data_IF_533694864227
#
_entry.id   IF_533694864227
#
_cell.length_a   1.000
_cell.length_b   1.000
_cell.length_c   1.000
_cell.angle_alpha   90.00
_cell.angle_beta   90.00
_cell.angle_gamma   90.00
#
_symmetry.space_group_name_H-M   'P 1'
#
loop_
_entity.id
_entity.type
_entity.pdbx_description
1 polymer ?
#
# COMPACT_ATOMS: atom_id res chain seq x y z
N UNK A 1 48.70 63.17 -25.27
CA UNK A 1 48.06 63.19 -24.77
C UNK A 1 47.34 61.56 -24.37
N UNK A 2 47.70 61.09 -23.28
CA UNK A 2 47.26 59.75 -23.06
C UNK A 2 46.50 59.72 -22.24
N UNK A 3 44.83 58.68 -23.07
CA UNK A 3 43.86 58.74 -22.01
C UNK A 3 44.08 57.40 -21.33
N UNK A 4 44.04 57.47 -20.04
CA UNK A 4 43.88 56.04 -19.66
C UNK A 4 42.22 55.68 -19.02
N UNK A 5 41.86 54.44 -19.57
CA UNK A 5 40.51 54.31 -19.72
C UNK A 5 40.65 53.13 -18.09
N UNK A 6 40.16 53.22 -17.20
CA UNK A 6 39.84 52.71 -15.82
C UNK A 6 38.73 51.92 -16.22
N UNK A 7 39.05 50.45 -16.32
CA UNK A 7 38.07 49.34 -16.35
C UNK A 7 37.50 48.69 -14.65
N UNK A 8 36.56 49.32 -14.22
CA UNK A 8 36.08 48.99 -12.91
C UNK A 8 35.73 47.12 -12.88
N UNK A 9 36.37 46.02 -12.39
CA UNK A 9 35.60 44.83 -12.43
C UNK A 9 34.82 45.10 -11.47
N UNK A 10 33.72 44.80 -11.38
CA UNK A 10 32.59 44.65 -10.54
C UNK A 10 32.60 43.02 -10.27
N UNK A 11 32.99 42.17 -8.92
CA UNK A 11 33.08 41.10 -8.53
C UNK A 11 31.65 40.78 -8.01
N UNK A 12 30.80 40.27 -8.98
CA UNK A 12 29.14 39.27 -8.60
C UNK A 12 29.77 38.17 -7.86
N UNK A 13 30.04 37.77 -6.62
CA UNK A 13 29.85 37.13 -5.64
C UNK A 13 28.76 36.48 -5.49
N UNK A 14 28.52 35.37 -6.35
CA UNK A 14 27.26 34.95 -6.77
C UNK A 14 27.24 33.38 -5.35
N UNK A 15 26.85 33.89 -4.19
CA UNK A 15 26.51 33.06 -2.98
C UNK A 15 25.70 31.94 -3.61
N UNK A 16 26.61 30.82 -3.96
CA UNK A 16 25.79 29.59 -3.97
C UNK A 16 25.20 28.99 -2.55
N UNK A 17 24.08 29.42 -2.40
CA UNK A 17 23.51 28.43 -1.17
C UNK A 17 23.72 26.95 -1.65
N UNK A 18 24.66 26.21 -1.45
CA UNK A 18 24.75 24.53 -0.86
C UNK A 18 23.48 24.20 0.11
N UNK A 19 22.20 23.65 -0.74
CA UNK A 19 21.87 23.34 0.18
C UNK A 19 22.18 21.83 0.25
N UNK A 20 23.10 21.42 1.12
CA UNK A 20 23.33 20.32 1.80
C UNK A 20 22.28 19.45 2.37
N UNK A 21 21.60 18.15 1.27
CA UNK A 21 20.63 17.39 1.34
C UNK A 21 21.28 16.94 3.02
N UNK A 22 20.34 17.07 3.80
CA UNK A 22 20.54 16.27 4.95
C UNK A 22 20.58 14.74 5.52
N UNK A 23 21.35 14.02 4.44
CA UNK A 23 21.18 12.81 4.85
C UNK A 23 21.40 12.63 6.49
N UNK A 24 20.32 11.86 7.16
CA UNK A 24 20.10 11.37 8.53
C UNK A 24 20.45 12.14 9.50
N UNK A 25 20.02 13.27 9.64
CA UNK A 25 19.97 13.94 10.64
C UNK A 25 18.50 14.20 11.55
N UNK A 26 18.71 14.35 12.37
CA UNK A 26 17.40 14.35 13.52
C UNK A 26 16.58 15.54 13.10
N UNK A 27 15.18 15.28 13.32
CA UNK A 27 14.29 16.43 12.97
C UNK A 27 13.99 17.26 13.94
N UNK A 28 14.00 18.62 13.41
CA UNK A 28 13.87 19.35 14.28
C UNK A 28 12.43 20.88 13.56
N UNK A 29 11.93 20.62 14.13
CA UNK A 29 10.60 21.71 13.91
C UNK A 29 10.33 22.59 14.72
N UNK A 30 9.75 23.49 14.47
CA UNK A 30 9.61 25.31 14.97
C UNK A 30 8.45 24.24 16.87
N UNK A 31 8.62 25.81 17.59
CA UNK A 31 8.41 25.76 18.77
C UNK A 31 6.13 25.47 18.41
N UNK A 32 5.83 24.13 18.68
CA UNK A 32 4.58 23.95 18.60
C UNK A 32 3.76 23.56 19.82
N UNK A 33 4.61 24.75 20.66
CA UNK A 33 4.03 24.25 22.79
C UNK A 33 2.25 24.55 22.73
N UNK A 34 2.01 23.49 23.02
CA UNK A 34 0.21 23.50 23.50
C UNK A 34 -0.68 23.40 21.71
N UNK A 35 -0.20 23.18 20.90
CA UNK A 35 -0.71 22.72 19.40
C UNK A 35 -1.38 21.51 19.97
N UNK A 36 -2.43 21.28 19.17
CA UNK A 36 -3.03 19.69 19.31
C UNK A 36 -3.17 19.36 18.12
N UNK A 37 -3.20 18.19 17.40
CA UNK A 37 -3.19 17.55 15.97
C UNK A 37 -3.50 16.43 16.13
N UNK A 38 -4.86 16.36 15.61
CA UNK A 38 -6.22 15.54 15.59
C UNK A 38 -5.81 14.00 14.43
N UNK A 39 -5.40 12.76 14.82
CA UNK A 39 -5.31 11.87 13.15
C UNK A 39 -6.06 10.94 13.35
N UNK A 40 -6.75 10.65 12.38
CA UNK A 40 -7.61 9.38 11.86
C UNK A 40 -6.95 8.28 10.87
N UNK A 41 -7.18 7.47 11.03
CA UNK A 41 -6.50 6.68 10.11
C UNK A 41 -7.50 4.81 10.37
N UNK A 42 -6.81 3.81 9.19
CA UNK A 42 -7.09 2.34 9.70
C UNK A 42 -6.43 1.51 9.97
N UNK A 43 -5.44 2.30 10.67
CA UNK A 43 -4.32 1.24 11.72
C UNK A 43 -4.88 1.24 13.04
N UNK A 44 -4.63 -0.14 13.31
CA UNK A 44 -5.61 -0.78 14.74
C UNK A 44 -3.81 -1.68 15.55
N UNK A 45 -3.52 -2.27 16.27
CA UNK A 45 -2.66 -2.43 17.12
C UNK A 45 -2.30 -3.60 16.22
N UNK A 46 -1.19 -3.89 15.55
CA UNK A 46 -0.12 -3.48 16.51
C UNK A 46 0.71 -2.25 15.63
N UNK A 47 0.10 -1.95 14.53
CA UNK A 47 0.13 -0.85 13.70
C UNK A 47 0.30 0.74 14.39
N UNK A 48 -0.42 1.03 14.81
CA UNK A 48 -1.41 2.22 15.80
C UNK A 48 0.09 2.63 16.78
N UNK A 49 0.83 1.64 17.44
CA UNK A 49 1.52 1.61 18.25
C UNK A 49 2.57 2.16 17.39
N UNK A 50 3.36 1.36 16.94
CA UNK A 50 4.34 1.46 15.48
C UNK A 50 4.54 3.23 15.61
N UNK A 51 2.79 4.09 14.64
CA UNK A 51 3.21 5.00 14.13
C UNK A 51 3.00 5.94 15.38
N UNK A 52 2.67 5.85 16.60
CA UNK A 52 2.93 6.62 17.87
C UNK A 52 3.99 6.50 18.23
N UNK A 53 5.10 5.64 18.26
CA UNK A 53 6.40 5.92 18.33
C UNK A 53 7.33 6.72 17.35
N UNK A 54 6.82 6.61 16.21
CA UNK A 54 7.54 7.39 14.95
C UNK A 54 6.80 8.94 15.44
N UNK A 55 5.43 9.50 15.80
CA UNK A 55 4.68 10.53 15.62
C UNK A 55 5.49 11.09 16.97
N UNK A 56 5.93 10.40 18.58
CA UNK A 56 6.77 10.70 19.57
C UNK A 56 8.07 11.80 19.00
N UNK A 57 8.52 11.52 18.07
CA UNK A 57 9.47 12.19 17.71
C UNK A 57 9.30 13.91 16.87
N UNK A 58 8.10 14.19 16.17
CA UNK A 58 7.36 15.28 16.21
C UNK A 58 6.84 16.01 17.72
N UNK A 59 6.57 15.22 18.43
CA UNK A 59 6.13 15.71 19.78
C UNK A 59 7.25 16.47 20.46
N UNK A 60 8.36 15.46 20.92
CA UNK A 60 9.40 15.77 20.99
C UNK A 60 10.17 17.03 20.88
N UNK A 61 10.37 16.84 18.94
CA UNK A 61 11.00 18.74 18.61
C UNK A 61 10.31 19.53 18.89
N UNK A 62 8.96 19.17 18.51
CA UNK A 62 8.23 20.48 18.56
C UNK A 62 7.44 21.39 19.98
N UNK A 63 7.65 20.02 20.57
CA UNK A 63 6.62 20.26 21.88
C UNK A 63 4.49 20.15 21.50
N UNK A 64 4.28 19.87 20.24
CA UNK A 64 2.88 19.52 19.85
C UNK A 64 2.13 17.94 20.78
N UNK A 65 0.96 17.95 20.62
CA UNK A 65 0.71 16.59 20.70
C UNK A 65 -0.32 16.10 19.77
N UNK A 66 0.16 15.14 19.11
CA UNK A 66 -0.51 14.06 18.21
C UNK A 66 -1.52 13.18 18.76
N UNK A 67 -2.65 13.24 18.79
CA UNK A 67 -3.98 12.28 18.55
C UNK A 67 -4.14 11.51 17.90
N UNK A 68 -3.59 10.23 17.69
CA UNK A 68 -4.37 9.15 16.57
C UNK A 68 -5.14 8.01 17.21
N UNK A 69 -6.76 8.11 16.31
CA UNK A 69 -7.25 7.11 16.23
C UNK A 69 -7.65 6.56 15.16
N UNK A 70 -8.07 4.82 15.82
CA UNK A 70 -8.10 4.28 14.63
C UNK A 70 -9.41 3.63 14.15
N UNK A 71 -9.31 2.95 13.15
CA UNK A 71 -10.92 2.46 13.54
C UNK A 71 -10.85 1.30 12.04
N UNK A 72 -11.51 0.30 11.89
CA UNK A 72 -11.49 -1.03 10.89
C UNK A 72 -13.08 -0.77 10.09
N UNK A 73 -13.65 0.47 10.83
CA UNK A 73 -14.58 1.20 9.98
C UNK A 73 -14.19 2.71 9.64
N UNK A 74 -12.93 2.58 8.92
CA UNK A 74 -12.12 4.28 8.72
C UNK A 74 -13.47 4.85 6.98
N UNK A 75 -12.91 3.58 6.23
CA UNK A 75 -14.05 4.29 4.94
C UNK A 75 -14.95 5.11 5.00
N UNK A 76 -16.18 3.94 5.76
CA UNK A 76 -17.03 5.01 6.15
C UNK A 76 -17.41 6.11 6.87
N UNK A 77 -16.57 5.77 8.27
CA UNK A 77 -16.60 6.82 9.32
C UNK A 77 -15.38 8.15 8.39
N UNK A 78 -15.20 7.78 7.85
CA UNK A 78 -13.95 9.66 7.48
C UNK A 78 -14.90 10.17 6.56
N UNK A 79 -15.79 9.68 5.44
CA UNK A 79 -16.84 10.58 4.81
C UNK A 79 -18.05 11.05 5.30
N UNK A 80 -18.02 10.43 6.39
CA UNK A 80 -19.38 10.97 7.33
C UNK A 80 -18.76 11.89 8.26
N UNK A 81 -17.29 12.11 8.58
CA UNK A 81 -16.51 13.01 9.73
C UNK A 81 -16.40 14.58 8.76
N UNK A 82 -15.59 13.75 7.37
CA UNK A 82 -15.92 15.55 6.02
C UNK A 82 -16.86 15.79 6.28
N UNK A 83 -18.19 15.12 5.92
CA UNK A 83 -19.55 15.75 5.67
C UNK A 83 -20.00 16.59 6.66
N UNK A 84 -19.77 15.98 8.18
CA UNK A 84 -20.37 16.84 9.33
C UNK A 84 -19.13 17.36 9.50
N UNK A 85 -18.44 18.02 9.19
CA UNK A 85 -17.23 19.27 9.17
C UNK A 85 -16.53 18.95 10.92
N UNK A 86 -16.70 17.67 11.82
CA UNK A 86 -15.67 16.89 11.88
C UNK A 86 -14.92 16.42 12.16
N UNK A 87 -14.08 15.87 10.86
CA UNK A 87 -13.04 15.07 10.67
C UNK A 87 -11.62 15.15 11.57
N UNK A 88 -11.06 14.82 12.04
CA UNK A 88 -9.93 14.89 12.27
C UNK A 88 -8.66 15.57 11.20
N UNK A 89 -7.76 16.94 11.95
CA UNK A 89 -6.83 17.53 11.50
C UNK A 89 -6.05 17.02 10.10
N UNK A 90 -5.60 15.52 10.37
CA UNK A 90 -5.16 14.76 9.44
C UNK A 90 -5.86 13.80 9.13
N UNK A 91 -5.82 12.88 7.97
CA UNK A 91 -6.44 11.71 7.89
C UNK A 91 -5.63 10.80 7.01
N UNK A 92 -5.20 9.55 7.19
CA UNK A 92 -4.65 8.67 6.92
C UNK A 92 -5.54 7.78 5.81
N UNK A 93 -5.42 8.15 4.62
CA UNK A 93 -6.23 6.76 3.27
C UNK A 93 -5.51 5.68 2.86
N UNK A 94 -5.69 4.90 2.85
CA UNK A 94 -5.43 3.65 2.25
C UNK A 94 -5.51 3.10 0.78
N UNK A 95 -6.80 4.13 0.19
CA UNK A 95 -7.12 4.48 -0.92
C UNK A 95 -7.12 5.52 -1.83
N UNK A 96 -5.92 5.86 -2.68
CA UNK A 96 -6.17 7.48 -3.15
C UNK A 96 -7.43 7.30 -3.66
N UNK A 97 -8.42 6.70 -4.38
CA UNK A 97 -9.77 6.88 -4.84
C UNK A 97 -10.63 7.40 -3.88
N UNK A 98 -10.65 7.00 -2.50
CA UNK A 98 -11.22 7.29 -1.16
C UNK A 98 -11.38 8.99 -1.33
N UNK A 99 -9.72 9.09 -1.57
CA UNK A 99 -9.23 10.20 -1.06
C UNK A 99 -9.90 11.64 -2.05
N UNK A 100 -9.53 10.77 -3.49
CA UNK A 100 -9.95 11.86 -4.60
C UNK A 100 -11.36 12.20 -4.44
N UNK A 101 -12.56 11.05 -3.37
CA UNK A 101 -13.58 11.09 -3.33
C UNK A 101 -14.00 12.71 -2.06
N UNK A 102 -13.03 12.28 -0.91
CA UNK A 102 -12.64 13.66 -0.55
C UNK A 102 -12.57 14.92 -0.72
N UNK A 103 -11.97 14.78 -1.66
CA UNK A 103 -11.07 16.16 -2.53
C UNK A 103 -12.40 16.68 -2.73
N UNK A 104 -12.89 15.78 -4.15
CA UNK A 104 -14.25 16.37 -4.44
C UNK A 104 -15.44 17.11 -3.65
N UNK A 105 -15.40 16.65 -2.15
CA UNK A 105 -16.36 17.22 -1.22
C UNK A 105 -16.20 18.43 -1.12
N UNK A 106 -14.64 19.26 -1.00
CA UNK A 106 -14.00 20.27 -0.48
C UNK A 106 -13.82 19.56 0.80
N UNK A 107 -13.37 18.48 1.32
CA UNK A 107 -12.91 17.70 2.45
C UNK A 107 -11.33 17.81 2.91
N UNK A 108 -10.62 18.22 1.91
CA UNK A 108 -9.48 18.37 2.17
C UNK A 108 -8.88 19.68 1.27
N UNK A 109 -7.50 20.19 2.11
CA UNK A 109 -6.74 21.22 1.92
C UNK A 109 -5.67 21.18 1.22
N UNK A 110 -5.21 21.91 0.08
CA UNK A 110 -3.86 22.00 -1.11
C UNK A 110 -2.93 22.18 0.35
N UNK A 111 -1.84 21.51 0.02
CA UNK A 111 -0.27 20.90 0.62
C UNK A 111 0.58 22.30 0.19
N UNK A 112 0.15 22.65 -0.41
CA UNK A 112 0.82 23.70 -1.40
C UNK A 112 2.45 23.33 -2.27
N UNK A 113 3.03 24.37 -2.69
CA UNK A 113 4.54 24.02 -3.60
C UNK A 113 5.74 23.55 -2.76
N UNK A 114 5.38 24.30 -1.48
CA UNK A 114 6.92 23.63 -0.60
C UNK A 114 6.51 22.26 -0.29
N UNK A 115 5.51 21.27 0.08
CA UNK A 115 5.59 20.52 0.52
C UNK A 115 5.50 19.65 -0.97
N UNK A 116 4.73 19.74 -1.76
CA UNK A 116 5.18 19.44 -3.50
C UNK A 116 6.45 19.19 -3.77
N UNK A 117 7.50 20.23 -3.88
CA UNK A 117 8.67 20.15 -4.10
C UNK A 117 9.52 19.50 -3.07
N UNK A 118 9.37 18.96 -1.88
CA UNK A 118 9.77 18.05 -1.03
C UNK A 118 9.60 16.79 -1.51
N UNK A 119 8.15 16.79 -2.41
CA UNK A 119 7.75 14.70 -2.34
C UNK A 119 8.47 15.01 -3.56
N UNK A 120 8.53 15.86 -4.83
CA UNK A 120 9.89 15.88 -6.00
C UNK A 120 10.81 15.63 -5.67
N UNK A 121 11.69 16.12 -4.71
CA UNK A 121 13.30 16.28 -4.23
C UNK A 121 14.10 14.49 -3.50
N UNK A 122 12.62 14.74 -3.20
CA UNK A 122 13.24 13.35 -2.15
C UNK A 122 12.88 11.60 -2.38
N UNK A 123 11.40 11.88 -2.62
CA UNK A 123 11.05 10.80 -3.34
C UNK A 123 11.40 10.17 -5.00
N UNK A 124 12.06 8.76 -4.78
CA UNK A 124 12.04 7.94 -6.18
C UNK A 124 10.86 7.63 -7.11
N UNK A 125 11.23 8.24 -8.03
CA UNK A 125 10.16 8.96 -9.61
C UNK A 125 9.08 9.56 -8.92
N UNK A 126 9.19 11.13 -8.16
CA UNK A 126 8.70 11.97 -7.38
C UNK A 126 7.48 12.11 -7.91
N UNK A 127 7.67 12.15 -9.44
CA UNK A 127 6.44 13.28 -10.13
C UNK A 127 4.98 12.10 -9.87
N UNK A 128 5.25 11.09 -10.12
CA UNK A 128 4.30 9.63 -10.27
C UNK A 128 3.55 9.98 -8.64
N UNK A 129 4.26 9.91 -7.76
CA UNK A 129 3.64 10.45 -6.55
C UNK A 129 2.66 11.96 -6.15
N UNK A 130 3.57 12.76 -6.97
CA UNK A 130 2.52 13.74 -6.74
C UNK A 130 1.25 13.56 -7.81
N UNK A 131 1.26 13.28 -8.61
CA UNK A 131 0.33 12.35 -9.53
C UNK A 131 -0.94 11.69 -9.16
N UNK A 132 -0.20 10.77 -8.37
CA UNK A 132 -1.32 9.76 -7.38
C UNK A 132 -1.61 10.84 -6.10
N UNK A 133 -1.84 12.00 -6.05
CA UNK A 133 -2.10 12.66 -4.64
C UNK A 133 -2.59 13.81 -5.34
N UNK A 134 -3.00 14.19 -6.50
CA UNK A 134 -3.52 15.38 -7.14
C UNK A 134 -4.58 14.87 -7.61
N UNK A 135 -5.73 15.36 -6.87
CA UNK A 135 -6.96 15.49 -7.38
C UNK A 135 -7.89 16.52 -7.22
N UNK A 136 -9.20 16.38 -8.16
CA UNK A 136 -10.16 17.35 -8.08
C UNK A 136 -10.75 17.95 -7.40
N UNK A 137 -10.39 19.42 -6.70
CA UNK A 137 -11.67 20.08 -5.60
C UNK A 137 -12.50 20.02 -5.87
N UNK A 138 -13.34 20.77 -5.03
CA UNK A 138 -15.30 20.40 -5.12
C UNK A 138 -15.59 21.75 -6.54
N UNK A 139 -14.35 22.60 -7.07
CA UNK A 139 -14.53 23.42 -7.80
C UNK A 139 -13.89 22.59 -9.28
N UNK A 140 -13.48 21.79 -9.38
CA UNK A 140 -12.95 20.89 -10.65
C UNK A 140 -11.56 21.15 -11.18
N UNK A 141 -10.78 22.17 -9.77
CA UNK A 141 -9.39 22.20 -10.30
C UNK A 141 -8.69 21.17 -9.49
N UNK A 142 -7.65 20.31 -10.40
CA UNK A 142 -6.40 19.92 -9.46
C UNK A 142 -5.47 20.61 -8.74
N UNK A 143 -5.75 19.82 -7.37
CA UNK A 143 -4.89 20.17 -6.00
C UNK A 143 -3.75 19.24 -5.81
N UNK A 144 -2.68 19.62 -5.07
CA UNK A 144 -2.03 18.55 -4.86
C UNK A 144 -2.54 18.32 -3.08
N UNK A 145 -3.18 17.18 -2.72
CA UNK A 145 -3.61 17.17 -1.65
C UNK A 145 -3.11 16.20 -0.85
N UNK A 146 -1.68 15.23 -0.82
CA UNK A 146 -1.29 14.25 0.26
C UNK A 146 -0.14 13.81 0.14
N UNK A 147 0.57 13.30 0.63
CA UNK A 147 1.76 12.72 0.80
C UNK A 147 2.08 10.75 1.23
N UNK A 148 2.31 10.10 0.59
CA UNK A 148 2.46 9.02 0.46
C UNK A 148 3.50 8.80 1.63
N UNK A 149 2.80 8.39 2.69
CA UNK A 149 4.31 7.83 3.81
C UNK A 149 4.36 6.45 4.09
N UNK A 150 3.65 5.71 3.51
CA UNK A 150 3.96 3.91 3.47
C UNK A 150 3.62 3.43 2.28
N UNK A 151 4.30 2.78 1.50
CA UNK A 151 4.53 2.05 0.55
C UNK A 151 4.23 0.46 1.02
N UNK A 152 3.86 -0.33 0.21
CA UNK A 152 3.93 -1.81 0.66
C UNK A 152 3.41 -2.50 -1.33
N UNK A 153 4.30 -3.42 -0.94
CA UNK A 153 4.61 -4.50 -2.24
C UNK A 153 3.62 -5.19 -2.04
N UNK A 154 2.46 -5.60 -2.92
CA UNK A 154 1.68 -6.45 -2.85
C UNK A 154 2.20 -8.02 -3.51
N UNK A 155 2.46 -7.90 -4.36
CA UNK A 155 3.62 -9.40 -5.74
C UNK A 155 4.09 -10.68 -4.45
N UNK A 156 3.75 -10.64 -3.46
CA UNK A 156 4.41 -11.55 -2.48
C UNK A 156 3.47 -12.62 -1.98
N UNK A 157 4.20 -14.00 -1.75
CA UNK A 157 3.95 -14.71 -1.04
C UNK A 157 4.81 -15.71 0.05
N UNK A 158 4.12 -15.60 1.19
CA UNK A 158 4.88 -16.19 2.40
C UNK A 158 4.54 -17.19 2.65
N UNK A 159 5.66 -17.56 3.54
CA UNK A 159 6.22 -19.52 3.66
C UNK A 159 7.11 -19.25 4.57
N UNK A 160 7.00 -20.24 5.38
CA UNK A 160 7.64 -20.87 6.55
C UNK A 160 9.00 -22.06 5.81
N UNK A 161 9.87 -21.37 5.68
CA UNK A 161 11.43 -21.94 5.37
C UNK A 161 11.72 -23.24 5.88
N UNK A 162 11.41 -23.72 7.43
CA UNK A 162 11.72 -24.95 7.99
C UNK A 162 10.34 -25.86 7.10
N UNK A 163 9.09 -25.59 6.73
CA UNK A 163 7.80 -26.31 6.55
C UNK A 163 8.30 -26.56 5.21
N UNK A 164 9.10 -26.05 4.12
CA UNK A 164 9.26 -25.89 3.02
C UNK A 164 10.83 -27.43 3.23
N UNK A 165 11.39 -27.30 3.86
CA UNK A 165 13.07 -27.96 3.73
C UNK A 165 12.30 -29.56 4.46
N UNK A 166 11.39 -29.30 5.69
CA UNK A 166 11.12 -30.85 5.81
C UNK A 166 9.67 -31.19 5.04
N UNK A 167 9.12 -30.85 4.06
CA UNK A 167 8.51 -31.40 3.35
C UNK A 167 9.16 -31.77 1.49
N UNK A 168 9.95 -30.87 1.83
CA UNK A 168 10.78 -31.16 0.19
C UNK A 168 10.67 -30.17 -0.68
N UNK A 169 9.71 -28.97 -0.41
CA UNK A 169 9.34 -28.16 -1.15
C UNK A 169 9.93 -27.04 -1.64
N UNK A 170 10.15 -26.50 -3.37
CA UNK A 170 11.15 -25.74 -3.69
C UNK A 170 10.00 -24.66 -4.09
N UNK A 171 11.22 -23.37 -4.36
CA UNK A 171 10.13 -21.71 -4.10
C UNK A 171 10.45 -22.04 -5.79
N UNK A 172 8.72 -21.63 -6.25
CA UNK A 172 8.30 -21.63 -8.00
C UNK A 172 8.61 -20.54 -8.64
N UNK A 173 9.45 -20.44 -9.66
CA UNK A 173 9.91 -19.34 -10.55
C UNK A 173 8.99 -19.06 -11.38
N UNK A 174 7.75 -19.52 -11.76
CA UNK A 174 6.69 -19.39 -12.58
C UNK A 174 5.19 -20.03 -11.94
N UNK A 175 3.99 -19.09 -12.31
CA UNK A 175 3.07 -19.27 -12.12
C UNK A 175 2.51 -20.92 -12.56
N UNK A 176 2.93 -21.43 -13.34
CA UNK A 176 2.99 -23.00 -13.87
C UNK A 176 3.56 -23.81 -12.48
N UNK A 177 4.81 -23.35 -12.19
CA UNK A 177 5.34 -24.21 -10.69
C UNK A 177 4.83 -24.10 -9.62
N UNK A 178 3.84 -22.76 -9.54
CA UNK A 178 3.06 -21.91 -8.05
C UNK A 178 1.68 -23.36 -8.41
N UNK A 179 1.05 -23.41 -8.81
CA UNK A 179 -0.28 -24.47 -9.57
C UNK A 179 0.33 -25.59 -9.34
N UNK A 180 1.85 -26.07 -9.88
CA UNK A 180 2.32 -27.61 -9.59
C UNK A 180 2.74 -28.12 -8.13
N UNK A 181 2.82 -26.80 -7.21
CA UNK A 181 3.34 -27.17 -6.35
C UNK A 181 2.49 -26.65 -5.17
N UNK A 182 1.08 -26.42 -5.47
CA UNK A 182 -0.17 -26.45 -4.94
C UNK A 182 -1.02 -27.44 -5.29
N UNK A 183 -0.56 -28.33 -6.04
CA UNK A 183 -1.45 -29.96 -6.42
C UNK A 183 -0.46 -30.43 -5.61
N UNK A 184 0.90 -30.30 -5.57
CA UNK A 184 2.07 -31.31 -4.91
C UNK A 184 1.46 -31.20 -3.30
N UNK A 185 1.24 -30.34 -3.09
CA UNK A 185 1.36 -30.55 -1.18
C UNK A 185 -0.23 -30.47 -1.05
N UNK A 186 -1.39 -29.99 -1.64
CA UNK A 186 -2.61 -31.00 -1.98
C UNK A 186 -2.29 -32.91 -1.71
N UNK A 187 -1.81 -33.50 -2.54
CA UNK A 187 -1.49 -34.55 -2.54
C UNK A 187 -0.80 -35.22 -1.67
N UNK A 188 0.27 -34.64 -1.17
CA UNK A 188 1.07 -34.72 0.20
C UNK A 188 0.03 -34.82 1.13
N UNK A 189 -0.65 -34.41 1.50
CA UNK A 189 -2.13 -34.06 2.61
C UNK A 189 -1.82 -33.09 3.33
N UNK A 190 -0.94 -31.89 2.80
CA UNK A 190 -0.69 -30.75 3.25
C UNK A 190 -1.73 -29.96 2.91
N UNK A 191 -2.22 -28.89 3.37
CA UNK A 191 -3.03 -27.47 2.94
C UNK A 191 -2.26 -26.86 2.32
N UNK A 192 -1.86 -26.22 1.03
CA UNK A 192 -1.64 -25.19 0.61
C UNK A 192 -1.24 -24.16 1.05
N UNK A 193 -2.74 -23.35 1.02
CA UNK A 193 -3.22 -21.85 1.01
C UNK A 193 -3.68 -21.50 2.38
N UNK A 194 -3.24 -20.51 3.28
CA UNK A 194 -3.80 -19.77 4.08
C UNK A 194 -4.60 -18.37 3.82
N UNK A 195 -5.74 -18.95 3.50
CA UNK A 195 -6.46 -17.36 2.70
C UNK A 195 -7.09 -17.26 3.66
N UNK A 196 -7.38 -15.79 3.89
CA UNK A 196 -8.68 -15.15 4.54
C UNK A 196 -8.77 -13.49 4.34
N UNK A 197 -10.18 -13.68 3.44
CA UNK A 197 -10.82 -11.56 2.84
C UNK A 197 -11.12 -11.08 4.32
N UNK A 198 -11.81 -11.87 5.51
CA UNK A 198 -11.95 -10.69 6.41
C UNK A 198 -11.47 -9.69 7.09
N UNK A 199 -11.78 -8.72 7.04
CA UNK A 199 -11.51 -7.16 7.46
C UNK A 199 -12.07 -5.90 7.92
N UNK A 200 -13.13 -6.56 8.97
CA UNK A 200 -14.77 -5.79 8.95
C UNK A 200 -15.11 -5.35 8.16
N UNK A 201 -15.64 -3.91 7.80
CA UNK A 201 -15.89 -2.90 7.00
C UNK A 201 -15.78 -3.28 5.80
N UNK A 202 -14.18 -3.50 5.69
CA UNK A 202 -13.25 -3.49 4.23
C UNK A 202 -13.29 -5.46 3.71
N UNK A 203 -13.76 -6.06 4.13
CA UNK A 203 -14.04 -7.13 3.86
C UNK A 203 -13.81 -7.65 2.21
N UNK A 204 -13.27 -8.28 2.12
CA UNK A 204 -12.74 -8.48 0.22
C UNK A 204 -11.46 -7.94 -0.30
N UNK A 205 -10.60 -6.87 0.03
CA UNK A 205 -10.05 -6.35 -0.38
C UNK A 205 -8.72 -7.43 -0.34
N UNK A 206 -8.36 -8.31 0.07
CA UNK A 206 -7.41 -9.56 -0.27
C UNK A 206 -7.46 -10.22 -1.40
N UNK A 207 -8.77 -9.96 -1.65
CA UNK A 207 -8.91 -10.79 -3.10
C UNK A 207 -9.17 -10.11 -4.42
N UNK A 208 -9.37 -8.49 -4.21
CA UNK A 208 -9.22 -7.89 -5.09
C UNK A 208 -7.51 -7.65 -5.60
N UNK A 209 -6.73 -7.82 -4.58
CA UNK A 209 -5.19 -8.11 -4.59
C UNK A 209 -4.79 -8.99 -5.49
N UNK A 210 -5.44 -10.48 -4.92
CA UNK A 210 -4.93 -11.45 -5.87
C UNK A 210 -5.23 -11.42 -7.27
N UNK A 211 -6.74 -10.99 -7.69
CA UNK A 211 -6.99 -10.64 -8.76
C UNK A 211 -6.36 -9.41 -9.69
N UNK A 212 -5.65 -8.61 -9.09
CA UNK A 212 -5.13 -7.39 -9.65
C UNK A 212 -3.50 -8.02 -9.92
N UNK A 213 -3.00 -8.57 -9.12
CA UNK A 213 -1.75 -9.65 -9.35
C UNK A 213 -1.74 -10.06 -10.34
N UNK A 214 -2.82 -11.00 -10.60
CA UNK A 214 -3.26 -11.98 -11.73
C UNK A 214 -3.26 -10.73 -13.07
N UNK A 215 -3.71 -10.28 -12.79
CA UNK A 215 -4.29 -9.22 -14.36
C UNK A 215 -2.68 -8.48 -14.68
N UNK A 216 -2.01 -8.45 -13.66
CA UNK A 216 -0.67 -7.63 -14.53
C UNK A 216 0.30 -8.77 -14.70
N UNK A 217 -0.27 -10.28 -14.36
CA UNK A 217 0.79 -11.89 -15.14
C UNK A 217 -0.10 -12.05 -16.31
N UNK A 218 -0.99 -11.86 -16.56
CA UNK A 218 -1.92 -12.34 -18.05
C UNK A 218 -1.90 -11.39 -18.90
N UNK A 219 -1.93 -9.93 -18.65
CA UNK A 219 -2.17 -9.07 -19.45
C UNK A 219 -0.74 -8.04 -19.31
N UNK A 220 -0.75 -6.89 -20.17
CA UNK A 220 0.16 -5.85 -20.57
C UNK A 220 -0.48 -4.96 -19.31
N UNK A 221 0.24 -3.92 -18.86
CA UNK A 221 0.06 -3.03 -17.98
C UNK A 221 -0.75 -2.08 -18.36
N UNK A 222 -0.98 -1.79 -20.03
CA UNK A 222 -1.79 -0.39 -20.61
C UNK A 222 -3.17 -1.35 -20.49
N UNK A 223 -3.80 -2.71 -20.45
CA UNK A 223 -4.63 -3.37 -20.31
C UNK A 223 -5.22 -3.54 -18.59
N UNK A 224 -4.15 -3.48 -17.81
CA UNK A 224 -4.62 -3.63 -16.31
C UNK A 224 -5.40 -1.54 -16.00
N UNK A 225 -4.54 -0.57 -16.80
CA UNK A 225 -4.61 0.44 -16.64
C UNK A 225 -6.48 0.99 -17.47
N UNK A 226 -6.60 0.52 -18.38
CA UNK A 226 -7.75 0.36 -18.79
C UNK A 226 -9.20 -0.29 -18.33
N UNK A 227 -9.10 -1.64 -17.57
CA UNK A 227 -9.34 -1.94 -16.64
C UNK A 227 -10.09 -0.96 -15.41
N UNK A 228 -8.75 -0.71 -14.65
CA UNK A 228 -8.92 0.06 -13.32
C UNK A 228 -9.69 1.61 -13.47
N UNK A 229 -9.44 2.00 -15.36
CA UNK A 229 -10.49 3.27 -15.28
C UNK A 229 -11.41 3.11 -16.03
N UNK A 230 -11.72 1.67 -16.15
CA UNK A 230 -13.46 1.63 -16.75
C UNK A 230 -13.29 2.06 -18.56
N UNK A 231 -12.16 2.22 -19.03
CA UNK A 231 -11.95 2.04 -20.45
C UNK A 231 -12.24 0.69 -20.97
N UNK A 232 -11.71 -0.30 -20.73
CA UNK A 232 -12.19 -1.65 -20.20
C UNK A 232 -13.57 -1.93 -18.96
N UNK A 233 -14.69 -2.32 -19.53
CA UNK A 233 -15.91 -3.00 -18.61
C UNK A 233 -15.45 -3.74 -17.75
N UNK A 234 -15.50 -3.71 -16.51
CA UNK A 234 -15.17 -4.78 -15.59
C UNK A 234 -15.60 -6.13 -15.88
N UNK A 235 -16.67 -5.99 -16.14
CA UNK A 235 -17.20 -7.41 -17.03
C UNK A 235 -16.21 -8.29 -18.51
N UNK A 236 -15.23 -7.55 -18.95
CA UNK A 236 -14.34 -8.12 -20.21
C UNK A 236 -14.18 -9.29 -19.63
N UNK A 237 -14.14 -10.36 -20.81
CA UNK A 237 -13.61 -11.56 -20.10
C UNK A 237 -12.22 -12.15 -19.63
N UNK A 238 -11.71 -11.00 -20.44
CA UNK A 238 -9.79 -10.53 -19.21
C UNK A 238 -9.96 -10.86 -17.52
N UNK A 239 -10.97 -10.06 -17.45
CA UNK A 239 -10.90 -10.06 -15.77
C UNK A 239 -11.75 -11.32 -15.22
N UNK A 240 -13.02 -11.59 -16.23
CA UNK A 240 -13.59 -12.51 -15.28
C UNK A 240 -12.28 -13.55 -15.61
N UNK A 241 -11.58 -14.28 -16.86
CA UNK A 241 -10.61 -15.22 -16.34
C UNK A 241 -9.47 -15.22 -15.04
N UNK A 242 -9.26 -13.75 -14.63
CA UNK A 242 -8.55 -13.55 -13.66
C UNK A 242 -9.48 -13.53 -12.40
N UNK A 243 -10.49 -13.50 -12.41
CA UNK A 243 -11.46 -13.75 -11.39
C UNK A 243 -11.37 -15.11 -11.16
N UNK A 244 -11.36 -16.02 -12.47
CA UNK A 244 -11.51 -17.95 -12.11
C UNK A 244 -10.12 -18.42 -11.72
N UNK A 245 -9.00 -17.46 -12.40
CA UNK A 245 -7.95 -18.14 -12.00
C UNK A 245 -7.85 -17.72 -10.48
N UNK A 246 -7.98 -16.56 -9.52
CA UNK A 246 -8.15 -16.67 -8.44
C UNK A 246 -9.02 -17.79 -7.75
N UNK A 247 -10.64 -17.95 -8.20
CA UNK A 247 -11.02 -19.32 -7.62
C UNK A 247 -10.29 -20.36 -8.23
N UNK A 248 -9.58 -20.84 -8.95
CA UNK A 248 -8.71 -21.81 -8.73
C UNK A 248 -7.90 -22.66 -7.53
N UNK A 249 -7.75 -21.46 -6.89
CA UNK A 249 -6.55 -21.51 -5.45
C UNK A 249 -7.61 -21.38 -4.29
N UNK A 250 -8.81 -20.26 -4.55
CA UNK A 250 -9.50 -20.14 -2.76
C UNK A 250 -10.90 -20.98 -3.24
N UNK A 251 -11.14 -21.47 -4.06
CA UNK A 251 -12.50 -21.73 -4.08
C UNK A 251 -12.74 -23.87 -4.25
N UNK A 252 -11.20 -24.64 -3.75
CA UNK A 252 -10.67 -25.99 -3.82
C UNK A 252 -10.83 -26.26 -2.33
N UNK A 253 -11.57 -27.07 -1.94
CA UNK A 253 -11.69 -27.24 -0.33
C UNK A 253 -10.96 -28.12 0.48
N UNK A 254 -9.80 -28.80 -0.54
CA UNK A 254 -8.55 -29.13 -0.60
C UNK A 254 -7.40 -28.42 -0.50
N UNK A 255 -7.27 -27.12 -0.80
CA UNK A 255 -6.44 -26.44 -1.19
C UNK A 255 -6.14 -25.07 -0.26
N UNK A 256 -7.38 -25.03 0.99
CA UNK A 256 -7.79 -23.49 1.76
C UNK A 256 -7.45 -24.20 3.03
N UNK A 257 -7.25 -23.69 4.40
CA UNK A 257 -7.10 -23.82 5.38
C UNK A 257 -8.82 -23.50 5.74
N UNK A 258 -9.80 -24.54 6.38
CA UNK A 258 -10.58 -24.20 6.87
C UNK A 258 -11.82 -24.64 5.90
N UNK A 259 -11.35 -24.99 4.71
CA UNK A 259 -12.11 -25.05 3.37
C UNK A 259 -12.29 -24.01 2.82
N UNK A 260 -12.75 -23.96 1.61
CA UNK A 260 -13.27 -22.66 0.39
C UNK A 260 -14.22 -21.98 1.14
N UNK A 261 -15.30 -21.95 2.01
CA UNK A 261 -16.05 -21.25 2.98
C UNK A 261 -15.52 -20.57 3.68
N UNK A 262 -14.07 -20.85 4.29
CA UNK A 262 -14.01 -20.35 5.56
C UNK A 262 -12.86 -18.62 4.61
N UNK A 263 -12.41 -19.13 3.38
CA UNK A 263 -12.25 -17.63 2.63
C UNK A 263 -13.03 -16.46 3.19
N UNK A 264 -14.37 -16.15 3.11
CA UNK A 264 -14.78 -14.66 3.60
C UNK A 264 -14.82 -14.80 4.74
N UNK A 265 -14.92 -15.61 5.70
CA UNK A 265 -14.81 -15.28 7.12
C UNK A 265 -13.74 -14.92 7.65
N UNK A 266 -12.77 -15.98 7.36
CA UNK A 266 -11.53 -16.04 8.23
C UNK A 266 -10.63 -14.49 8.31
N UNK A 267 -9.92 -13.70 9.05
CA UNK A 267 -9.96 -12.53 9.52
C UNK A 267 -8.21 -12.36 8.67
N UNK A 268 -7.78 -11.54 7.73
CA UNK A 268 -6.88 -11.31 6.63
C UNK A 268 -5.48 -11.58 8.03
N UNK A 269 -5.50 -10.99 9.01
CA UNK A 269 -4.71 -10.94 9.79
C UNK A 269 -4.17 -12.22 10.79
N UNK A 270 -5.26 -13.22 10.66
CA UNK A 270 -5.60 -14.48 11.51
C UNK A 270 -4.94 -15.36 10.39
N UNK A 271 -5.59 -15.08 9.14
CA UNK A 271 -5.10 -16.37 8.05
C UNK A 271 -3.67 -16.81 8.20
N UNK A 272 -2.48 -16.06 7.97
CA UNK A 272 -1.08 -16.62 8.31
C UNK A 272 -0.67 -17.49 9.17
N UNK A 273 -1.70 -17.16 10.35
CA UNK A 273 -1.23 -18.19 11.71
C UNK A 273 -0.94 -19.61 11.81
N UNK A 274 -1.66 -20.48 10.75
CA UNK A 274 -1.37 -21.60 9.85
C UNK A 274 -0.08 -21.93 9.62
N UNK A 275 0.78 -20.88 9.34
CA UNK A 275 2.25 -21.27 8.82
C UNK A 275 2.84 -21.43 10.58
N UNK A 276 3.02 -21.33 11.31
CA UNK A 276 3.69 -21.28 12.47
C UNK A 276 2.66 -22.03 13.41
N UNK A 277 2.13 -23.09 12.98
CA UNK A 277 1.29 -24.25 13.83
C UNK A 277 2.24 -25.44 13.39
N UNK A 278 2.35 -26.21 14.33
CA UNK A 278 3.14 -27.51 14.05
C UNK A 278 2.10 -28.82 14.60
N UNK A 279 1.85 -29.59 13.74
CA UNK A 279 2.28 -29.45 12.49
C UNK A 279 1.31 -28.07 11.85
N UNK A 280 1.81 -27.53 10.86
CA UNK A 280 1.75 -26.84 9.78
C UNK A 280 0.24 -27.24 9.62
N UNK A 281 -0.88 -25.93 9.76
CA UNK A 281 -2.51 -26.32 9.41
C UNK A 281 -2.46 -25.51 7.84
N UNK A 282 -1.13 -24.57 7.08
CA UNK A 282 -1.19 -24.08 5.68
C UNK A 282 0.12 -23.81 5.27
N UNK A 283 0.19 -24.12 4.00
CA UNK A 283 1.71 -23.90 3.49
C UNK A 283 2.30 -22.62 3.29
N UNK A 284 1.65 -21.68 2.59
CA UNK A 284 1.74 -20.61 1.48
C UNK A 284 0.44 -19.66 2.27
N UNK A 285 0.97 -17.86 2.08
CA UNK A 285 0.11 -16.89 2.17
C UNK A 285 0.21 -15.65 1.29
N UNK A 286 -0.11 -15.74 0.22
CA UNK A 286 -0.16 -14.15 -0.44
C UNK A 286 -0.98 -13.00 0.31
N UNK A 287 -0.10 -12.38 0.63
CA UNK A 287 -0.16 -11.14 1.17
C UNK A 287 0.80 -10.19 1.15
N UNK A 288 0.70 -9.13 1.11
CA UNK A 288 1.26 -7.72 1.09
C UNK A 288 2.61 -7.68 1.79
N UNK A 289 3.68 -6.42 1.79
CA UNK A 289 4.93 -6.44 2.55
C UNK A 289 4.51 -5.89 4.40
N UNK A 290 3.32 -5.85 4.45
CA UNK A 290 3.20 -5.25 5.75
C UNK A 290 2.97 -6.89 7.05
N UNK A 291 1.96 -8.04 6.23
CA UNK A 291 1.47 -8.74 7.28
C UNK A 291 2.65 -9.85 7.72
N UNK A 292 3.83 -9.04 8.20
CA UNK A 292 4.55 -9.94 9.36
C UNK A 292 4.26 -9.00 10.79
N UNK A 293 3.72 -7.92 10.61
CA UNK A 293 3.02 -7.08 11.67
C UNK A 293 2.13 -8.24 12.78
N UNK A 294 1.88 -9.23 11.55
CA UNK A 294 0.25 -9.64 12.54
C UNK A 294 0.91 -10.98 13.05
N UNK A 295 2.05 -11.60 12.55
CA UNK A 295 2.44 -12.95 12.49
C UNK A 295 3.09 -13.50 14.02
N UNK A 296 2.73 -14.24 14.72
CA UNK A 296 2.61 -14.82 16.25
C UNK A 296 4.08 -13.74 16.73
N UNK A 297 4.22 -13.32 17.80
CA UNK A 297 5.30 -12.52 18.36
C UNK A 297 6.45 -13.36 19.04
N UNK A 298 7.33 -13.03 18.43
CA UNK A 298 8.93 -13.51 18.49
C UNK A 298 9.11 -14.27 17.31
N UNK A 299 8.54 -14.37 16.09
CA UNK A 299 9.08 -14.92 14.79
C UNK A 299 9.46 -14.14 13.96
N UNK A 300 10.97 -14.51 13.60
CA UNK A 300 11.90 -14.00 13.55
C UNK A 300 12.21 -14.08 11.66
N UNK A 301 12.01 -13.10 10.81
CA UNK A 301 12.68 -13.11 9.35
C UNK A 301 13.72 -13.50 9.23
N UNK A 302 13.39 -14.68 7.50
CA UNK A 302 14.56 -15.40 7.39
C UNK A 302 14.77 -16.37 8.35
N UNK A 303 14.01 -16.66 9.29
CA UNK A 303 14.26 -18.15 10.07
C UNK A 303 12.88 -18.85 10.10
N UNK A 304 12.03 -18.38 10.35
CA UNK A 304 10.58 -18.18 11.00
C UNK A 304 9.42 -18.45 9.93
N UNK A 305 10.07 -17.35 9.10
CA UNK A 305 9.03 -17.07 7.78
C UNK A 305 10.26 -16.07 6.78
N UNK A 306 9.70 -16.50 5.45
CA UNK A 306 10.60 -15.43 4.64
C UNK A 306 9.18 -15.23 3.56
N UNK A 307 9.59 -14.55 2.08
CA UNK A 307 8.72 -14.61 1.20
C UNK A 307 9.45 -15.11 -0.44
N UNK A 308 8.53 -15.14 -1.52
CA UNK A 308 9.01 -15.52 -2.37
C UNK A 308 8.00 -14.22 -3.50
N UNK A 309 8.30 -13.62 -4.52
CA UNK A 309 7.83 -13.12 -5.68
C UNK A 309 6.50 -13.92 -6.19
N UNK A 310 5.59 -13.21 -6.09
CA UNK A 310 4.44 -14.15 -6.66
C UNK A 310 4.84 -13.94 -8.27
N UNK A 311 4.77 -15.03 -8.73
CA UNK A 311 5.61 -15.45 -10.36
C UNK A 311 4.89 -15.19 -11.41
N UNK A 312 5.57 -15.16 -12.20
CA UNK A 312 5.23 -15.19 -13.55
C UNK A 312 4.21 -16.13 -14.77
N UNK A 313 3.26 -16.09 -15.51
CA UNK A 313 3.23 -17.01 -16.15
C UNK A 313 4.60 -17.34 -16.93
N UNK A 314 4.84 -18.48 -16.95
CA UNK A 314 6.15 -18.92 -18.06
C UNK A 314 5.57 -18.09 -19.77
N UNK A 315 6.00 -17.75 -20.86
CA UNK A 315 5.48 -17.60 -21.87
C UNK A 315 4.60 -16.59 -22.07
N UNK A 316 4.58 -15.82 -21.14
CA UNK A 316 3.78 -14.24 -20.82
C UNK A 316 5.04 -13.43 -21.02
N UNK A 317 5.99 -12.56 -21.69
CA UNK A 317 6.83 -11.49 -21.85
C UNK A 317 6.62 -10.31 -21.86
N UNK A 318 6.05 -10.44 -19.98
CA UNK A 318 5.51 -9.24 -19.05
C UNK A 318 6.82 -8.69 -18.26
N UNK A 319 7.91 -9.14 -18.29
CA UNK A 319 8.83 -8.81 -17.57
C UNK A 319 9.27 -9.22 -15.47
N UNK A 320 8.94 -8.27 -14.53
CA UNK A 320 8.76 -8.57 -13.50
C UNK A 320 7.93 -8.01 -13.02
N UNK A 321 6.68 -8.00 -13.10
CA UNK A 321 5.66 -6.61 -12.84
C UNK A 321 5.49 -6.82 -11.20
N UNK A 322 4.76 -5.44 -10.65
CA UNK A 322 4.60 -5.20 -9.18
C UNK A 322 3.94 -5.03 -8.74
N UNK A 323 2.18 -5.30 -7.87
CA UNK A 323 1.31 -4.93 -7.70
C UNK A 323 2.15 -4.26 -6.24
N UNK A 324 1.69 -2.72 -6.40
CA UNK A 324 2.28 -2.34 -4.88
C UNK A 324 0.85 -1.32 -4.75
N UNK A 325 0.96 -1.00 -3.39
CA UNK A 325 0.08 0.12 -2.86
C UNK A 325 0.60 1.13 -1.65
N UNK A 326 0.33 1.65 -1.40
CA UNK A 326 0.52 2.96 0.15
C UNK A 326 -0.68 3.35 0.66
N UNK A 327 -0.18 3.88 2.08
CA UNK A 327 -0.54 4.68 2.42
C UNK A 327 -0.83 6.25 2.53
N UNK A 328 -1.30 7.53 2.15
CA UNK A 328 -1.14 8.74 1.89
C UNK A 328 -2.19 9.57 3.07
N UNK A 329 -0.81 10.19 3.80
CA UNK A 329 -2.16 11.53 4.41
C UNK A 329 -2.28 12.76 3.96
N UNK A 330 -3.22 12.95 4.14
CA UNK A 330 -4.19 14.34 3.70
C UNK A 330 -4.09 15.41 4.86
N UNK A 331 -4.59 16.59 4.71
CA UNK A 331 -4.75 17.54 5.58
C UNK A 331 -6.10 18.05 5.25
N UNK A 332 -6.79 18.43 6.42
CA UNK A 332 -8.36 18.31 6.27
C UNK A 332 -8.40 20.11 6.51
N UNK A 333 -7.22 20.82 7.14
CA UNK A 333 -7.24 22.30 7.82
C UNK A 333 -5.42 22.67 7.30
N UNK A 334 -5.44 23.71 7.25
CA UNK A 334 -4.05 24.45 6.52
C UNK A 334 -3.27 25.01 8.25
N UNK A 335 -4.25 25.11 8.90
CA UNK A 335 -3.28 25.62 10.55
C UNK A 335 -1.73 25.07 10.39
N UNK A 336 -1.50 25.81 11.00
CA UNK A 336 0.75 25.73 10.84
C UNK A 336 0.85 24.47 11.38
N UNK A 337 0.10 23.74 12.79
CA UNK A 337 0.76 22.64 13.32
C UNK A 337 0.63 21.38 12.32
N UNK A 338 -0.95 21.44 12.06
CA UNK A 338 -0.95 20.39 10.72
C UNK A 338 -0.15 20.46 9.31
N UNK A 339 0.25 21.62 9.26
CA UNK A 339 1.35 21.54 8.17
C UNK A 339 2.44 21.13 7.77
N UNK A 340 3.03 21.51 9.28
CA UNK A 340 4.13 21.01 9.89
C UNK A 340 4.33 19.38 9.99
N UNK A 341 3.51 19.21 10.36
CA UNK A 341 2.77 17.71 10.31
C UNK A 341 3.18 17.04 9.43
N UNK A 342 2.67 17.21 8.17
CA UNK A 342 2.81 17.13 6.70
C UNK A 342 4.39 17.30 6.28
N UNK A 343 5.26 17.99 6.89
CA UNK A 343 7.10 18.33 6.17
C UNK A 343 7.48 17.04 7.57
N UNK A 344 7.27 16.96 8.40
CA UNK A 344 7.29 15.95 8.88
C UNK A 344 7.19 14.57 8.36
N UNK A 345 6.53 14.15 8.01
CA UNK A 345 6.28 13.21 7.50
C UNK A 345 7.42 12.34 6.21
N UNK A 346 7.60 13.63 5.32
CA UNK A 346 8.66 13.63 4.55
C UNK A 346 10.07 13.70 5.24
N UNK A 347 10.38 13.66 6.38
CA UNK A 347 11.58 13.75 6.87
C UNK A 347 11.84 12.01 6.85
N UNK A 348 13.77 11.71 6.64
CA UNK A 348 13.88 10.68 6.61
C UNK A 348 14.09 10.48 7.74
N UNK A 349 14.11 10.49 9.46
CA UNK A 349 14.15 10.09 10.41
C UNK A 349 12.46 9.55 10.74
N UNK A 350 11.01 9.84 10.87
CA UNK A 350 10.48 9.08 10.66
C UNK A 350 10.01 8.33 9.99
N UNK A 351 10.54 8.21 8.43
CA UNK A 351 10.64 6.90 7.52
C UNK A 351 11.51 6.18 8.13
N UNK A 352 13.00 6.04 8.45
CA UNK A 352 13.78 5.22 9.28
C UNK A 352 13.37 4.34 10.19
N UNK A 353 12.55 5.53 11.11
CA UNK A 353 11.89 5.00 12.79
C UNK A 353 10.98 3.93 12.14
N UNK A 354 10.08 3.90 11.33
CA UNK A 354 8.96 3.56 10.68
C UNK A 354 9.77 2.29 9.96
N UNK A 355 10.56 2.15 9.14
CA UNK A 355 11.22 1.01 9.02
C UNK A 355 12.21 -0.29 9.57
N UNK A 356 12.91 0.23 10.90
CA UNK A 356 12.68 -0.18 11.90
C UNK A 356 11.74 -1.17 12.60
N UNK A 357 10.74 -1.03 12.20
CA UNK A 357 9.72 -1.40 12.66
C UNK A 357 9.08 -2.98 11.84
N UNK A 358 9.61 -2.90 10.90
CA UNK A 358 9.44 -4.32 9.67
C UNK A 358 8.25 -4.00 8.87
N UNK A 359 8.07 -4.71 7.68
CA UNK A 359 6.55 -4.26 7.14
C UNK A 359 6.51 -3.39 6.33
N UNK A 360 7.38 -2.01 6.41
CA UNK A 360 7.23 -0.95 6.06
C UNK A 360 7.82 -0.42 4.73
N UNK A 361 7.96 -0.12 3.87
CA UNK A 361 8.55 0.62 2.86
C UNK A 361 8.35 1.32 2.53
N UNK A 362 9.37 2.84 2.21
CA UNK A 362 9.11 4.08 1.92
C UNK A 362 9.97 4.90 0.30
N UNK A 363 9.16 5.23 -0.24
CA UNK A 363 9.47 5.73 -1.75
C UNK A 363 10.41 7.00 -1.83
N UNK A 364 11.04 7.11 -0.42
CA UNK A 364 12.48 8.21 0.14
C UNK A 364 13.83 7.75 -0.22
N UNK A 365 13.97 8.33 -1.25
CA UNK A 365 16.00 7.96 -1.67
C UNK A 365 16.76 8.45 -0.71
N UNK A 366 16.58 9.56 0.54
CA UNK A 366 17.54 9.81 1.94
C UNK A 366 17.50 8.62 2.56
N UNK A 367 16.43 7.85 2.95
CA UNK A 367 16.92 7.41 3.74
C UNK A 367 17.97 5.94 3.97
N UNK A 368 18.54 5.71 5.07
CA UNK A 368 19.11 4.57 5.25
C UNK A 368 18.82 2.73 5.16
N UNK A 369 19.45 2.06 3.83
CA UNK A 369 18.72 1.37 3.74
C UNK A 369 19.06 0.33 5.18
N UNK A 370 20.33 -0.18 5.62
CA UNK A 370 20.66 -0.59 6.84
C UNK A 370 19.60 -0.42 7.66
N UNK A 371 18.85 0.41 7.72
CA UNK A 371 17.40 0.71 9.22
C UNK A 371 16.10 -0.77 9.02
N UNK A 372 16.65 -1.33 7.62
CA UNK A 372 15.77 -2.31 7.18
C UNK A 372 15.99 -3.60 8.54
N UNK A 373 15.01 -3.98 9.35
CA UNK A 373 15.29 -4.88 10.43
C UNK A 373 15.69 -6.37 10.29
N UNK A 374 15.71 -6.77 8.72
CA UNK A 374 16.63 -8.14 8.27
C UNK A 374 16.79 -7.93 7.16
N UNK A 375 17.63 -8.56 6.33
CA UNK A 375 17.94 -9.11 4.80
C UNK A 375 16.38 -9.26 4.02
N UNK A 376 15.28 -10.21 4.44
CA UNK A 376 14.32 -10.14 4.14
C UNK A 376 13.48 -9.09 3.63
N UNK A 377 13.53 -7.80 4.67
CA UNK A 377 12.75 -6.76 4.27
C UNK A 377 13.92 -6.09 3.62
N UNK A 378 15.33 -6.21 3.56
CA UNK A 378 16.16 -5.63 2.51
C UNK A 378 15.81 -6.05 0.85
N UNK A 379 15.14 -7.65 0.85
CA UNK A 379 14.52 -7.63 -0.21
C UNK A 379 13.75 -7.29 -0.78
N UNK A 380 12.49 -7.12 -0.21
CA UNK A 380 11.55 -6.54 -0.66
C UNK A 380 11.79 -5.00 -0.99
N UNK A 381 12.54 -4.70 -0.54
CA UNK A 381 13.00 -2.97 -0.96
C UNK A 381 13.69 -3.69 -2.53
N UNK A 382 14.27 -4.32 -2.91
CA UNK A 382 14.74 -4.78 -3.84
C UNK A 382 13.78 -5.50 -4.93
N UNK A 383 13.31 -5.76 -4.49
CA UNK A 383 11.49 -6.29 -5.28
C UNK A 383 10.81 -5.58 -5.89
N UNK A 384 10.51 -4.24 -4.98
CA UNK A 384 10.38 -2.34 -5.96
C UNK A 384 11.19 -2.37 -6.50
N UNK A 385 12.77 -1.81 -6.44
CA UNK A 385 13.67 -1.50 -7.25
C UNK A 385 13.83 -2.07 -8.35
N UNK A 386 13.47 -3.71 -8.42
CA UNK A 386 13.97 -4.37 -9.36
C UNK A 386 12.99 -4.45 -10.38
N UNK A 387 11.62 -4.24 -10.02
CA UNK A 387 10.32 -3.94 -10.68
C UNK A 387 10.58 -3.70 -12.27
N UNK A 388 9.94 -4.44 -13.18
CA UNK A 388 9.93 -4.13 -14.65
C UNK A 388 8.92 -2.88 -14.64
N UNK A 389 7.51 -3.59 -13.73
CA UNK A 389 6.31 -2.85 -14.21
C UNK A 389 5.74 -2.45 -12.73
N UNK A 390 5.40 -1.51 -12.40
CA UNK A 390 4.93 -1.16 -11.31
C UNK A 390 3.58 -0.22 -11.24
N UNK A 391 2.94 -1.01 -10.57
CA UNK A 391 1.35 -0.37 -11.11
C UNK A 391 0.48 -0.64 -9.07
N UNK A 392 0.22 0.41 -9.08
CA UNK A 392 -0.56 1.07 -7.71
C UNK A 392 -2.26 -0.07 -7.91
N UNK A 393 -2.59 -0.99 -6.75
CA UNK A 393 -3.52 -1.50 -6.81
C UNK A 393 -4.79 -0.83 -6.53
N UNK A 394 -5.69 -1.35 -7.94
CA UNK A 394 -6.45 -0.74 -8.92
C UNK A 394 -8.07 -0.76 -8.27
N UNK A 395 -8.08 -1.29 -7.48
CA UNK A 395 -9.29 -1.42 -6.36
C UNK A 395 -9.21 0.63 -5.41
N UNK A 396 -8.12 0.29 -5.07
CA UNK A 396 -7.60 1.73 -4.44
C UNK A 396 -8.02 2.91 -4.69
N UNK A 397 -7.67 2.42 -6.07
CA UNK A 397 -7.57 3.56 -7.81
C UNK A 397 -8.74 4.23 -7.54
N UNK A 398 -9.59 2.90 -8.05
CA UNK A 398 -10.94 2.80 -8.33
C UNK A 398 -12.03 4.02 -8.20
N UNK A 399 -13.07 4.62 -8.65
CA UNK A 399 -13.79 5.18 -7.15
C UNK A 399 -13.97 4.55 -6.43
N UNK A 400 -14.84 5.24 -5.31
CA UNK A 400 -14.41 4.11 -3.72
C UNK A 400 -16.21 3.42 -3.74
N UNK A 401 -17.06 4.25 -3.88
CA UNK A 401 -18.16 3.32 -4.47
C UNK A 401 -18.11 1.85 -5.41
N UNK A 402 -16.55 1.66 -6.19
CA UNK A 402 -16.08 0.54 -6.72
C UNK A 402 -15.68 -0.08 -6.27
N UNK A 403 -14.22 0.39 -6.09
CA UNK A 403 -13.21 -0.12 -5.85
C UNK A 403 -12.86 -0.80 -4.09
N UNK A 404 -13.56 -0.09 -3.38
CA UNK A 404 -13.85 0.13 -1.92
C UNK A 404 -15.34 -0.44 -1.92
N UNK A 405 -16.04 -0.70 -2.66
CA UNK A 405 -17.62 -0.71 -2.56
C UNK A 405 -17.50 -2.69 -3.10
N UNK A 406 -18.55 -2.05 -4.35
CA UNK A 406 -18.74 -3.03 -5.25
C UNK A 406 -17.62 -4.57 -5.57
N UNK A 407 -16.37 -3.64 -5.85
CA UNK A 407 -15.25 -4.77 -5.88
C UNK A 407 -15.24 -5.96 -4.71
N UNK A 408 -14.77 -5.04 -3.56
CA UNK A 408 -14.67 -5.61 -2.12
C UNK A 408 -15.89 -6.80 -2.12
N UNK A 409 -17.35 -5.80 -2.13
CA UNK A 409 -18.27 -7.27 -1.77
C UNK A 409 -18.53 -8.56 -2.73
N UNK A 410 -18.12 -7.82 -4.55
CA UNK A 410 -18.47 -8.98 -5.31
C UNK A 410 -17.44 -9.93 -5.10
N UNK A 411 -16.27 -9.64 -4.81
CA UNK A 411 -15.28 -10.79 -4.50
C UNK A 411 -15.46 -11.93 -2.93
N UNK A 412 -15.97 -11.22 -1.99
CA UNK A 412 -16.86 -11.87 -1.31
C UNK A 412 -18.16 -12.19 -1.51
N UNK A 413 -19.35 -11.78 -2.52
CA UNK A 413 -20.11 -12.76 -3.62
C UNK A 413 -19.63 -13.87 -4.21
N UNK A 414 -18.62 -13.69 -4.63
CA UNK A 414 -17.83 -14.84 -5.44
C UNK A 414 -17.25 -15.83 -4.55
N UNK A 415 -16.82 -15.82 -3.67
CA UNK A 415 -16.10 -16.90 -2.51
C UNK A 415 -16.89 -17.50 -2.17
N UNK A 416 -18.55 -16.75 -1.87
CA UNK A 416 -19.79 -17.61 -1.25
C UNK A 416 -20.53 -18.02 -2.52
N UNK A 417 -19.91 -18.43 -3.46
CA UNK A 417 -20.47 -19.18 -4.66
C UNK A 417 -21.32 -18.50 -5.82
N UNK A 418 -21.24 -17.49 -6.36
CA UNK A 418 -21.77 -16.59 -7.31
C UNK A 418 -20.43 -16.55 -8.06
N UNK A 419 -21.34 -16.95 -9.62
CA UNK A 419 -20.22 -17.01 -10.65
C UNK A 419 -19.41 -15.49 -10.84
N UNK A 420 -18.12 -16.14 -11.28
CA UNK A 420 -17.52 -14.72 -11.70
C UNK A 420 -18.11 -14.13 -12.68
N UNK A 421 -18.39 -14.37 -13.84
CA UNK A 421 -19.35 -13.46 -14.62
C UNK A 421 -20.72 -12.80 -13.88
N UNK A 422 -21.76 -13.16 -13.43
CA UNK A 422 -22.37 -12.64 -12.00
C UNK A 422 -21.92 -11.38 -11.08
N UNK A 423 -21.22 -12.04 -10.81
CA UNK A 423 -20.43 -10.88 -10.20
C UNK A 423 -19.85 -9.61 -10.95
N UNK A 424 -18.80 -9.91 -11.69
CA UNK A 424 -18.59 -8.91 -13.04
C UNK A 424 -19.28 -8.05 -13.13
N UNK A 425 -20.55 -8.62 -13.86
CA UNK A 425 -21.60 -7.60 -14.44
C UNK A 425 -22.35 -7.04 -13.25
N UNK A 426 -22.72 -7.38 -12.32
CA UNK A 426 -22.88 -6.40 -10.94
C UNK A 426 -21.90 -5.18 -11.04
N UNK A 427 -20.71 -5.54 -10.69
CA UNK A 427 -19.71 -4.59 -10.56
C UNK A 427 -19.78 -3.50 -12.14
N UNK A 428 -20.04 -4.00 -13.27
CA UNK A 428 -20.22 -2.98 -14.25
C UNK A 428 -21.17 -2.34 -13.78
N UNK A 429 -22.42 -3.16 -13.94
CA UNK A 429 -24.11 -2.11 -13.60
C UNK A 429 -23.45 -0.52 -12.84
N UNK A 430 -22.48 -0.95 -11.45
CA UNK A 430 -22.06 -0.15 -10.48
C UNK A 430 -21.74 1.36 -11.03
N UNK A 431 -20.33 0.53 -11.90
CA UNK A 431 -20.06 1.93 -12.46
C UNK A 431 -20.74 2.50 -13.57
N UNK A 432 -21.75 1.91 -14.41
CA UNK A 432 -22.47 2.29 -15.27
C UNK A 432 -23.23 3.79 -14.31
N UNK A 433 -24.13 3.18 -13.33
CA UNK A 433 -24.67 4.26 -12.38
C UNK A 433 -23.85 5.41 -11.70
N UNK A 434 -22.82 5.56 -11.96
CA UNK A 434 -21.91 6.35 -11.30
C UNK A 434 -21.11 7.26 -12.35
N UNK A 435 -21.43 6.98 -13.60
CA UNK A 435 -21.05 7.39 -15.10
C UNK A 435 -22.41 8.53 -14.97
#
# INVERSE_FOLDING_TARGET
>A
MKNIFKILFLSISTFFLSFSANAGGHYTGPDLSGQKITVFGPWLAPQDDDFRDVVSIFEKATGATVEYGGSDSFEQQVMIDLKAGSAADAVIFPQPGLAANAAAMGGLVPLGDEIKQMVLDDYAAGQSWVDLTTYSDENGNDQFMGVFFRVNVKSLVWYSPDNFEDNGYEIPETMEELIALTDQMASDGNTPWCIGLGSGAATGWPATDWMEDIMLRTHSPEVYDMWVSNEMPFNDPRVIEAMDTFGSFALNDDYVNGGSKAVATTDFRDAPNGLFTSPAECMMHRQASFIPAFFPDGSEAGVDYDFFYFPAFAGKDLGKPVLGAGTLVSATNDNAATIEFMKFLLHTEPNERFMEKGGFLTPHKGVDKNKYSSETFKGLHDILLGATTFRFDGSDLMPGAIGAGTFWTGMVDYTNGKSAKDVADSIQDSWDAIK
#
